data_IF_282316931938
#
_entry.id   IF_282316931938
#
_cell.length_a   1.000
_cell.length_b   1.000
_cell.length_c   1.000
_cell.angle_alpha   90.00
_cell.angle_beta   90.00
_cell.angle_gamma   90.00
#
_symmetry.space_group_name_H-M   'P 1'
#
loop_
_entity.id
_entity.type
_entity.pdbx_description
1 polymer ?
#
# COMPACT_ATOMS: atom_id res chain seq x y z
N UNK A 1 11.62 -20.20 -6.04
CA UNK A 1 11.80 -18.79 -5.01
C UNK A 1 11.38 -17.69 -6.03
N UNK A 2 10.07 -16.81 -6.31
CA UNK A 2 9.41 -16.05 -7.13
C UNK A 2 10.98 -14.51 -6.51
N UNK A 3 11.48 -14.61 -7.21
CA UNK A 3 12.76 -13.51 -7.02
C UNK A 3 11.86 -12.18 -7.70
N UNK A 4 11.13 -11.10 -6.88
CA UNK A 4 10.68 -10.05 -7.24
C UNK A 4 11.71 -9.37 -8.09
N UNK A 5 11.49 -8.47 -9.50
CA UNK A 5 12.72 -7.81 -10.02
C UNK A 5 13.25 -7.11 -8.61
N UNK A 6 14.77 -7.13 -9.11
CA UNK A 6 15.71 -6.37 -8.29
C UNK A 6 15.24 -5.08 -7.52
N UNK A 7 14.68 -4.01 -8.91
CA UNK A 7 14.05 -3.18 -9.03
C UNK A 7 13.21 -2.78 -8.10
N UNK A 8 11.65 -3.72 -8.60
CA UNK A 8 10.92 -3.37 -7.73
C UNK A 8 11.35 -3.93 -6.21
N UNK A 9 11.86 -4.35 -5.72
CA UNK A 9 12.52 -4.73 -4.35
C UNK A 9 13.09 -3.39 -4.41
N UNK A 10 13.54 -2.29 -4.64
CA UNK A 10 13.98 -0.96 -3.87
C UNK A 10 13.48 0.09 -4.71
N UNK A 11 12.65 0.49 -5.25
CA UNK A 11 11.68 0.81 -5.84
C UNK A 11 11.18 1.76 -4.90
N UNK A 12 11.22 3.02 -4.48
CA UNK A 12 10.37 3.80 -3.43
C UNK A 12 10.50 5.10 -3.66
N UNK A 13 9.60 5.94 -3.79
CA UNK A 13 9.75 7.70 -3.73
C UNK A 13 9.26 7.80 -2.46
N UNK A 14 9.71 8.42 -1.45
CA UNK A 14 9.67 9.09 -0.39
C UNK A 14 8.70 9.84 -0.15
N UNK A 15 7.92 9.91 0.82
CA UNK A 15 6.92 11.26 1.27
C UNK A 15 7.91 12.45 1.12
N UNK A 16 8.97 12.95 1.74
CA UNK A 16 9.61 14.07 1.84
C UNK A 16 9.75 14.80 0.37
N UNK A 17 9.78 13.04 -1.17
CA UNK A 17 9.85 14.15 -2.54
C UNK A 17 8.25 13.96 -2.70
N UNK A 18 7.85 14.87 -2.52
CA UNK A 18 6.43 15.27 -2.88
C UNK A 18 5.99 16.18 -4.15
N UNK A 19 7.14 16.87 -4.38
CA UNK A 19 7.13 17.42 -6.02
C UNK A 19 6.83 17.18 -7.41
N UNK A 20 7.67 15.76 -7.26
CA UNK A 20 7.40 14.38 -8.14
C UNK A 20 5.73 14.63 -8.32
N UNK A 21 5.43 14.87 -9.62
CA UNK A 21 4.00 14.39 -10.31
C UNK A 21 3.46 13.44 -9.95
N UNK A 22 2.50 13.10 -9.99
CA UNK A 22 1.25 11.38 -9.76
C UNK A 22 2.30 10.77 -11.30
N UNK A 23 2.25 11.32 -12.32
CA UNK A 23 2.35 11.05 -13.77
C UNK A 23 3.85 10.50 -13.34
N UNK A 24 4.86 11.64 -13.45
CA UNK A 24 6.14 10.97 -13.12
C UNK A 24 6.57 9.82 -12.20
N UNK A 25 5.66 9.83 -10.95
CA UNK A 25 5.98 9.23 -10.10
C UNK A 25 5.42 7.90 -11.04
N UNK A 26 4.53 7.46 -11.42
CA UNK A 26 4.23 6.15 -12.21
C UNK A 26 5.07 5.86 -13.59
N UNK A 27 5.55 7.05 -14.30
CA UNK A 27 6.37 6.61 -15.25
C UNK A 27 7.69 5.75 -14.74
N UNK A 28 7.91 6.86 -13.73
CA UNK A 28 9.31 6.10 -12.61
C UNK A 28 9.12 4.58 -12.39
N UNK A 29 7.60 3.84 -12.02
CA UNK A 29 7.51 2.56 -11.65
C UNK A 29 7.08 2.10 -12.82
N UNK A 30 6.77 2.26 -14.04
CA UNK A 30 6.78 2.00 -15.03
C UNK A 30 7.93 1.53 -15.53
N UNK A 31 8.96 2.14 -15.52
CA UNK A 31 10.45 2.02 -16.17
C UNK A 31 11.02 0.72 -15.74
N UNK A 32 10.97 0.77 -13.95
CA UNK A 32 11.31 -0.32 -12.91
C UNK A 32 10.71 -1.46 -13.12
N UNK A 33 9.11 -1.22 -13.81
CA UNK A 33 8.31 -2.76 -13.59
C UNK A 33 8.21 -3.65 -15.25
N UNK A 34 9.02 -2.84 -15.84
CA UNK A 34 8.88 -3.07 -17.78
C UNK A 34 9.95 -4.63 -17.57
N UNK A 35 10.64 -4.58 -16.84
CA UNK A 35 10.85 -6.43 -16.53
C UNK A 35 9.50 -7.26 -16.17
N UNK A 36 9.05 -7.73 -17.40
CA UNK A 36 8.18 -8.65 -17.42
C UNK A 36 7.67 -10.06 -16.99
N UNK A 37 8.27 -9.95 -15.75
CA UNK A 37 8.66 -11.17 -15.03
C UNK A 37 7.63 -11.57 -13.86
N UNK A 38 6.81 -10.76 -12.80
CA UNK A 38 6.10 -10.38 -12.08
C UNK A 38 4.49 -9.66 -12.03
N UNK A 39 3.72 -10.40 -11.72
CA UNK A 39 2.76 -10.24 -11.47
C UNK A 39 1.94 -9.21 -10.28
N UNK A 40 1.62 -8.10 -10.25
CA UNK A 40 1.85 -7.02 -8.56
C UNK A 40 1.22 -8.05 -7.76
N UNK A 41 0.92 -8.20 -6.67
CA UNK A 41 0.54 -8.58 -5.96
C UNK A 41 -0.98 -8.65 -5.43
N UNK A 42 -1.25 -7.43 -5.91
CA UNK A 42 -2.94 -6.76 -5.79
C UNK A 42 -3.33 -7.66 -7.24
N UNK A 43 -3.07 -7.96 -8.06
CA UNK A 43 -3.44 -8.67 -9.22
C UNK A 43 -4.04 -9.95 -8.89
N UNK A 44 -2.91 -10.85 -8.42
CA UNK A 44 -3.21 -12.17 -7.60
C UNK A 44 -3.70 -11.91 -6.04
N UNK A 45 -3.86 -11.17 -5.83
CA UNK A 45 -4.92 -10.64 -4.86
C UNK A 45 -6.15 -10.61 -5.32
N UNK A 46 -6.65 -10.35 -6.38
CA UNK A 46 -7.58 -10.15 -7.19
C UNK A 46 -8.35 -11.58 -7.47
N UNK A 47 -7.10 -11.83 -7.84
CA UNK A 47 -7.29 -13.36 -8.57
C UNK A 47 -7.47 -14.64 -7.50
N UNK A 48 -7.31 -14.17 -6.56
CA UNK A 48 -7.57 -15.30 -5.39
C UNK A 48 -9.48 -15.56 -4.58
N UNK A 49 -9.53 -16.28 -5.21
CA UNK A 49 -10.86 -16.76 -4.68
C UNK A 49 -11.24 -16.24 -3.32
N UNK A 50 -10.18 -16.32 -2.53
CA UNK A 50 -10.33 -16.46 -0.82
C UNK A 50 -10.72 -14.78 -0.94
N UNK A 51 -10.22 -13.80 -1.73
CA UNK A 51 -10.75 -12.37 -1.72
C UNK A 51 -12.26 -12.18 -2.18
N UNK A 52 -13.27 -13.49 -2.18
CA UNK A 52 -14.59 -13.38 -2.51
C UNK A 52 -15.51 -13.49 -1.40
N UNK A 53 -14.88 -13.41 -0.44
CA UNK A 53 -15.75 -13.30 1.21
C UNK A 53 -15.57 -12.11 1.42
N UNK A 54 -16.94 -12.01 1.94
CA UNK A 54 -16.53 -10.81 3.58
C UNK A 54 -15.86 -10.48 4.33
N UNK A 55 -15.28 -9.71 4.45
CA UNK A 55 -15.21 -8.07 3.85
C UNK A 55 -14.86 -7.70 2.59
N UNK A 56 -13.79 -8.73 1.99
CA UNK A 56 -12.64 -8.26 0.55
C UNK A 56 -13.61 -8.26 -0.41
N UNK A 57 -14.31 -9.06 -0.69
CA UNK A 57 -15.03 -8.69 -2.11
C UNK A 57 -16.34 -7.61 -1.74
N UNK A 58 -16.35 -6.84 -0.55
CA UNK A 58 -16.79 -5.01 -0.65
C UNK A 58 -15.67 -4.22 -1.24
N UNK A 59 -13.96 -4.84 -1.57
CA UNK A 59 -12.63 -4.17 -2.51
C UNK A 59 -13.32 -4.63 -3.36
N UNK A 60 -13.49 -5.46 -3.97
CA UNK A 60 -13.05 -6.49 -5.59
C UNK A 60 -13.78 -5.57 -6.51
N UNK A 61 -12.89 -5.21 -6.98
CA UNK A 61 -13.44 -4.26 -8.53
C UNK A 61 -13.54 -2.62 -7.98
N UNK A 62 -13.44 -2.23 -6.93
CA UNK A 62 -13.41 -1.38 -6.53
C UNK A 62 -12.04 -0.30 -6.65
N UNK A 63 -10.62 -0.86 -7.04
CA UNK A 63 -9.60 -0.25 -7.25
C UNK A 63 -8.52 -0.97 -7.91
N UNK A 64 -8.33 -0.28 -9.03
CA UNK A 64 -7.56 -0.83 -10.26
C UNK A 64 -6.16 -1.01 -9.60
N UNK A 65 -5.62 -1.66 -11.02
CA UNK A 65 -4.19 -1.57 -10.88
C UNK A 65 -3.30 -0.45 -10.79
N UNK A 66 -3.79 0.21 -11.73
CA UNK A 66 -3.09 1.69 -11.68
C UNK A 66 -3.75 2.75 -10.84
N UNK A 67 -5.04 2.90 -9.82
CA UNK A 67 -4.96 2.96 -8.90
C UNK A 67 -4.33 2.58 -7.75
N UNK A 68 -3.72 1.41 -7.44
CA UNK A 68 -3.88 1.29 -6.32
C UNK A 68 -1.70 1.79 -6.56
N UNK A 69 -1.59 1.49 -7.74
CA UNK A 69 -0.05 1.91 -7.79
C UNK A 69 0.00 3.45 -7.55
N UNK A 70 -0.92 4.35 -7.81
CA UNK A 70 -1.43 5.46 -7.34
C UNK A 70 -1.23 6.38 -5.95
N UNK A 71 -1.79 5.02 -5.01
CA UNK A 71 -1.94 5.20 -3.80
C UNK A 71 -0.42 4.92 -3.24
N UNK A 72 0.18 4.07 -3.57
CA UNK A 72 1.66 3.72 -2.93
C UNK A 72 2.65 5.06 -3.19
N UNK A 73 2.14 5.63 -4.01
CA UNK A 73 3.07 6.85 -4.42
C UNK A 73 2.87 7.93 -3.80
N UNK A 74 1.38 8.00 -3.13
CA UNK A 74 0.96 9.26 -2.34
C UNK A 74 1.09 8.97 -0.53
N UNK A 75 0.74 7.42 -0.89
CA UNK A 75 1.77 6.98 0.83
C UNK A 75 3.37 6.99 0.87
N UNK A 76 4.01 7.56 -0.34
CA UNK A 76 5.65 7.00 -0.32
C UNK A 76 5.85 5.79 0.17
N UNK A 77 5.02 4.86 -0.51
CA UNK A 77 5.34 3.51 -0.39
C UNK A 77 5.83 3.16 -1.47
N UNK A 78 7.12 2.21 -1.29
CA UNK A 78 7.25 0.97 -2.55
C UNK A 78 6.65 -0.07 -2.79
N UNK A 79 7.18 -0.96 -3.14
CA UNK A 79 6.55 -2.36 -3.63
C UNK A 79 6.88 -3.45 -3.12
N UNK A 80 7.61 -3.65 -1.67
CA UNK A 80 7.64 -4.45 -1.12
C UNK A 80 6.60 -5.24 -0.11
N UNK A 81 6.78 -6.68 0.24
CA UNK A 81 5.58 -6.98 0.80
C UNK A 81 5.13 -6.25 2.07
N UNK A 82 6.10 -5.48 2.87
CA UNK A 82 5.83 -4.51 3.62
C UNK A 82 5.04 -3.33 3.16
N UNK A 83 5.14 -2.70 1.95
CA UNK A 83 4.95 -1.67 1.46
C UNK A 83 3.18 -2.11 1.00
N UNK A 84 2.88 -2.85 0.15
CA UNK A 84 1.95 -3.88 -0.01
C UNK A 84 1.27 -3.83 1.31
N UNK A 85 1.51 -4.73 2.05
CA UNK A 85 0.90 -4.76 3.16
C UNK A 85 0.50 -3.33 3.76
N UNK A 86 1.19 -2.10 3.61
CA UNK A 86 0.39 -0.84 4.08
C UNK A 86 -0.18 -0.49 3.18
N UNK A 87 -0.19 -0.02 2.10
CA UNK A 87 -0.59 0.53 1.21
C UNK A 87 -2.59 -0.21 0.81
N UNK A 88 -2.66 -1.19 1.15
CA UNK A 88 -3.63 -2.72 1.55
C UNK A 88 -4.71 -2.03 2.14
N UNK A 89 -3.93 -2.43 4.10
CA UNK A 89 -4.37 -1.82 4.79
C UNK A 89 -4.74 -0.40 4.97
N UNK A 90 -4.15 0.34 4.60
CA UNK A 90 -4.50 2.10 4.66
C UNK A 90 -5.56 2.36 3.62
N UNK A 91 -5.87 1.57 2.40
CA UNK A 91 -6.56 1.94 1.81
C UNK A 91 -7.60 1.21 2.25
N UNK A 92 -8.15 0.14 2.96
CA UNK A 92 -8.64 -0.63 3.10
C UNK A 92 -9.69 0.38 4.50
N UNK A 93 -8.72 0.82 5.22
CA UNK A 93 -9.17 1.73 6.37
C UNK A 93 -9.43 3.32 6.51
N UNK A 94 -9.01 3.53 4.88
CA UNK A 94 -9.90 4.75 4.57
C UNK A 94 -11.24 4.70 4.37
N UNK A 95 -11.40 3.89 3.77
CA UNK A 95 -13.14 3.52 4.52
C UNK A 95 -13.79 3.60 5.10
N UNK A 96 -13.38 3.49 6.22
CA UNK A 96 -13.96 3.90 7.45
C UNK A 96 -15.32 2.67 7.85
N UNK A 97 -15.21 1.86 6.69
CA UNK A 97 -15.82 0.53 6.74
C UNK A 97 -15.98 -0.84 7.14
N UNK A 98 -14.37 -0.74 7.59
CA UNK A 98 -13.68 -1.25 8.55
C UNK A 98 -14.49 -1.60 10.05
N UNK A 99 -14.87 -2.77 10.57
CA UNK A 99 -15.17 -2.84 12.36
C UNK A 99 -13.78 -3.82 12.36
N UNK A 100 -12.91 -3.31 14.05
CA UNK A 100 -12.28 -4.16 14.54
C UNK A 100 -12.06 -5.56 14.08
N UNK A 101 -13.43 -6.40 14.62
CA UNK A 101 -13.48 -7.49 14.06
C UNK A 101 -12.96 -8.42 12.59
N UNK A 102 -13.27 -7.27 11.34
CA UNK A 102 -12.71 -7.55 10.36
C UNK A 102 -11.26 -7.78 9.72
N UNK A 103 -11.20 -6.50 10.73
CA UNK A 103 -9.31 -6.47 10.48
C UNK A 103 -8.79 -7.46 11.29
N UNK A 104 -9.53 -7.85 12.18
CA UNK A 104 -8.81 -9.09 13.06
C UNK A 104 -9.11 -10.56 11.92
N UNK A 105 -10.63 -10.68 11.99
CA UNK A 105 -10.31 -11.95 10.58
C UNK A 105 -9.59 -11.94 9.47
N UNK A 106 -9.38 -10.73 8.70
CA UNK A 106 -8.32 -10.49 7.76
C UNK A 106 -7.28 -11.12 8.14
N UNK A 107 -6.03 -10.17 9.40
CA UNK A 107 -5.05 -10.83 9.74
C UNK A 107 -4.92 -12.28 9.70
N UNK A 108 -5.79 -12.95 10.38
CA UNK A 108 -6.03 -14.32 10.15
C UNK A 108 -6.08 -15.26 9.17
N UNK A 109 -6.62 -14.82 8.49
CA UNK A 109 -7.15 -15.35 6.91
C UNK A 109 -5.93 -15.14 6.26
N UNK A 110 -5.66 -13.55 6.23
CA UNK A 110 -4.21 -13.33 5.44
C UNK A 110 -2.80 -14.60 5.65
N UNK A 111 -2.71 -14.93 7.06
CA UNK A 111 -1.85 -15.73 7.64
C UNK A 111 -1.96 -17.42 7.16
N UNK A 112 -2.90 -17.41 6.80
CA UNK A 112 -3.46 -18.73 6.44
C UNK A 112 -3.81 -19.46 5.21
N UNK A 113 -4.79 -18.10 4.10
CA UNK A 113 -5.36 -18.74 3.20
C UNK A 113 -4.35 -18.06 1.81
N UNK A 114 -3.33 -17.33 2.37
CA UNK A 114 -2.53 -16.88 1.02
C UNK A 114 -1.54 -18.15 0.51
N UNK A 115 -1.26 -18.03 -0.48
CA UNK A 115 -0.32 -19.10 -1.07
C UNK A 115 0.70 -18.43 -0.68
N UNK A 116 1.28 -19.87 -0.12
CA UNK A 116 2.75 -19.95 0.54
C UNK A 116 3.93 -18.91 0.26
N UNK A 117 4.20 -18.33 -1.28
CA UNK A 117 5.14 -17.27 -1.53
C UNK A 117 4.45 -16.16 -1.22
N UNK A 118 2.97 -15.68 -1.01
CA UNK A 118 3.00 -14.50 -0.33
C UNK A 118 2.16 -14.14 0.99
N UNK A 119 2.12 -15.27 1.76
CA UNK A 119 2.24 -14.72 2.92
C UNK A 119 2.60 -13.69 3.87
N UNK A 120 2.03 -12.82 4.40
CA UNK A 120 2.13 -11.82 4.80
C UNK A 120 3.54 -12.42 5.76
N UNK A 121 5.07 -12.31 5.73
CA UNK A 121 5.27 -12.67 7.34
C UNK A 121 4.72 -11.74 8.39
N UNK A 122 5.11 -12.04 9.95
CA UNK A 122 4.08 -11.68 11.19
C UNK A 122 4.24 -10.60 10.84
N UNK A 123 5.62 -9.84 10.45
CA UNK A 123 5.99 -8.38 10.65
C UNK A 123 5.12 -7.18 9.44
N UNK A 124 5.00 -7.95 8.18
CA UNK A 124 4.16 -7.49 7.62
C UNK A 124 2.53 -7.78 7.77
N UNK A 125 2.30 -8.65 8.10
CA UNK A 125 0.96 -8.65 9.21
C UNK A 125 0.79 -7.67 10.28
N UNK A 126 1.38 -7.27 10.87
CA UNK A 126 1.65 -5.82 11.90
C UNK A 126 1.53 -4.55 11.32
N UNK A 127 1.95 -5.09 10.52
CA UNK A 127 2.19 -3.18 9.40
C UNK A 127 0.51 -3.22 8.92
N UNK A 128 -0.16 -3.86 8.31
CA UNK A 128 -1.29 -4.27 7.79
C UNK A 128 -2.48 -3.68 8.75
N UNK A 129 -1.99 -4.83 9.61
CA UNK A 129 -3.34 -3.99 11.03
C UNK A 129 -3.07 -2.58 11.31
N UNK A 130 -1.86 -2.05 11.27
CA UNK A 130 -1.15 -0.73 12.36
C UNK A 130 -1.64 0.39 10.68
N UNK A 131 -1.75 0.18 9.44
CA UNK A 131 -2.11 0.83 8.35
C UNK A 131 -3.59 0.67 8.88
N UNK A 132 -4.34 -0.22 8.83
CA UNK A 132 -6.07 -0.25 8.49
C UNK A 132 -6.35 0.77 10.11
N UNK A 133 -6.02 0.59 10.94
CA UNK A 133 -5.95 1.34 12.06
C UNK A 133 -5.53 3.19 11.77
N UNK A 134 -4.89 3.30 11.46
CA UNK A 134 -3.93 4.37 10.95
C UNK A 134 -4.70 5.74 10.08
N UNK A 135 -5.76 4.44 9.16
CA UNK A 135 -6.43 5.00 8.22
C UNK A 135 -7.61 5.47 8.79
N UNK A 136 -8.35 4.87 9.62
CA UNK A 136 -9.62 4.05 10.67
C UNK A 136 -9.61 5.87 10.90
N UNK A 137 -8.62 6.11 11.50
CA UNK A 137 -8.52 7.39 12.87
C UNK A 137 -8.14 8.64 11.99
N UNK A 138 -7.37 8.58 10.40
CA UNK A 138 -7.21 9.49 9.58
C UNK A 138 -8.44 10.50 9.48
N UNK A 139 -8.16 11.70 8.99
CA UNK A 139 -9.36 12.35 8.00
C UNK A 139 -9.03 12.65 6.38
N UNK A 140 -8.44 11.00 6.18
CA UNK A 140 -8.66 11.39 4.77
C UNK A 140 -9.36 10.80 4.33
N UNK A 141 -9.29 11.37 2.84
CA UNK A 141 -10.71 10.71 1.88
C UNK A 141 -10.72 9.67 1.70
N UNK A 142 -11.93 8.38 1.23
CA UNK A 142 -11.50 6.95 0.64
C UNK A 142 -10.57 6.98 -0.66
N UNK A 143 -9.75 6.05 -0.19
CA UNK A 143 -8.69 6.05 -1.54
C UNK A 143 -9.44 5.04 -2.18
N UNK A 144 -10.28 4.61 -1.71
CA UNK A 144 -10.97 3.23 -3.02
C UNK A 144 -11.88 4.27 -4.56
N UNK A 145 -12.17 5.19 -4.35
CA UNK A 145 -13.20 5.96 -4.77
C UNK A 145 -12.78 7.42 -5.41
N UNK A 146 -11.26 7.73 -5.49
CA UNK A 146 -9.99 8.32 -5.60
C UNK A 146 -10.36 8.69 -7.39
N UNK A 147 -10.52 9.53 -8.01
CA UNK A 147 -10.54 9.72 -9.42
C UNK A 147 -8.66 9.94 -9.95
N UNK A 148 -7.58 9.24 -9.59
CA UNK A 148 -6.43 9.46 -10.03
C UNK A 148 -5.87 9.92 -11.24
N UNK A 149 -6.79 9.33 -12.21
CA UNK A 149 -6.65 10.26 -14.03
C UNK A 149 -6.87 11.22 -13.80
N UNK A 150 -7.45 12.14 -13.21
CA UNK A 150 -7.75 13.54 -13.03
C UNK A 150 -6.60 14.39 -12.21
N UNK A 151 -5.28 13.77 -11.50
CA UNK A 151 -4.71 14.10 -11.04
C UNK A 151 -3.18 13.87 -11.42
N UNK A 152 -2.96 13.68 -12.12
CA UNK A 152 -1.92 12.54 -12.74
C UNK A 152 -0.79 13.88 -12.98
N UNK A 153 -1.54 14.86 -13.35
CA UNK A 153 -0.68 16.14 -13.34
C UNK A 153 -0.13 17.05 -12.10
N UNK A 154 -0.43 16.43 -11.13
CA UNK A 154 -0.42 17.27 -9.70
C UNK A 154 0.32 16.56 -8.77
N UNK A 155 1.94 17.59 -8.72
CA UNK A 155 2.58 17.66 -7.47
C UNK A 155 1.95 16.22 -6.49
N UNK A 156 2.86 14.77 -5.56
CA UNK A 156 2.19 14.39 -4.84
C UNK A 156 1.72 14.37 -3.25
N UNK A 157 2.42 16.14 -3.05
CA UNK A 157 2.39 16.57 -2.14
C UNK A 157 1.03 17.87 -1.89
N UNK A 158 0.66 17.96 -3.03
CA UNK A 158 -0.55 18.79 -3.11
C UNK A 158 -1.56 17.96 -3.73
N UNK A 159 -1.52 16.34 -4.13
CA UNK A 159 -2.64 15.13 -3.88
C UNK A 159 -2.65 14.93 -2.49
N UNK A 160 -1.83 14.71 -1.64
CA UNK A 160 -2.03 13.75 -0.21
C UNK A 160 -3.00 14.96 0.60
N UNK A 161 -2.53 16.79 0.19
CA UNK A 161 -3.05 18.35 0.97
C UNK A 161 -4.53 17.75 0.65
N UNK A 162 -5.08 17.56 -0.64
CA UNK A 162 -6.12 17.34 -0.94
C UNK A 162 -7.05 16.16 -1.00
N UNK A 163 -6.16 15.21 -0.46
CA UNK A 163 -7.55 14.01 0.23
C UNK A 163 -7.06 13.99 1.22
N UNK A 164 -6.56 14.82 2.29
CA UNK A 164 -6.41 15.38 3.46
C UNK A 164 -5.32 13.93 4.21
N UNK A 165 -4.68 13.77 3.42
CA UNK A 165 -3.46 12.17 3.72
C UNK A 165 -2.33 13.31 4.78
N UNK A 166 -2.27 13.23 5.72
CA UNK A 166 -1.79 13.73 6.93
C UNK A 166 -0.30 12.90 7.19
N UNK A 167 0.96 14.03 6.65
CA UNK A 167 2.25 13.20 6.17
C UNK A 167 2.72 13.58 7.36
N UNK A 168 1.98 13.97 8.54
CA UNK A 168 2.98 13.47 9.86
C UNK A 168 2.70 12.51 10.93
N UNK A 169 1.00 12.28 10.61
CA UNK A 169 0.77 10.61 11.12
C UNK A 169 1.58 9.68 10.64
N UNK A 170 1.86 9.54 8.60
CA UNK A 170 2.48 8.88 8.04
C UNK A 170 4.22 8.88 8.35
N UNK A 171 4.83 9.79 8.68
CA UNK A 171 6.00 9.75 9.17
C UNK A 171 6.15 8.88 10.54
N UNK A 172 5.39 9.82 11.67
CA UNK A 172 5.69 9.32 12.98
C UNK A 172 5.11 7.42 12.86
N UNK A 173 4.31 6.90 12.07
CA UNK A 173 4.20 5.97 12.07
C UNK A 173 5.43 4.99 11.50
N UNK A 174 5.90 5.79 10.30
CA UNK A 174 7.38 5.57 9.61
C UNK A 174 8.39 4.95 10.77
N UNK A 175 8.00 6.06 11.35
CA UNK A 175 9.48 5.65 12.83
C UNK A 175 9.40 4.88 13.39
N UNK A 176 7.62 4.74 13.79
CA UNK A 176 7.68 3.67 14.73
C UNK A 176 7.80 1.90 13.82
N UNK A 177 7.51 1.61 12.30
CA UNK A 177 7.40 0.56 11.54
C UNK A 177 8.96 0.35 11.25
N UNK A 178 10.00 1.20 11.31
CA UNK A 178 11.63 1.24 11.15
C UNK A 178 11.75 0.99 12.64
N UNK A 179 11.69 1.52 13.85
CA UNK A 179 12.20 0.81 15.38
C UNK A 179 12.00 -0.61 15.41
N UNK A 180 10.80 -1.06 14.85
CA UNK A 180 9.72 -2.45 15.29
C UNK A 180 11.17 -3.62 14.59
N UNK A 181 11.04 -2.94 13.13
CA UNK A 181 11.75 -3.79 11.87
C UNK A 181 13.42 -3.33 11.46
N UNK A 182 14.47 -3.16 12.81
CA UNK A 182 15.56 -2.63 12.52
C UNK A 182 16.81 -2.98 10.88
N UNK A 183 16.22 -4.76 11.22
CA UNK A 183 16.83 -5.69 10.37
C UNK A 183 16.34 -5.20 8.63
N UNK A 184 14.84 -4.95 8.81
CA UNK A 184 14.67 -4.84 7.10
C UNK A 184 14.39 -3.98 6.47
N UNK A 185 15.62 -3.84 5.00
CA UNK A 185 15.70 -2.61 4.97
C UNK A 185 14.23 -1.73 4.35
N UNK A 186 13.57 -2.62 3.68
CA UNK A 186 12.23 -1.66 3.40
C UNK A 186 11.42 -0.74 4.35
N UNK A 187 11.87 -0.75 5.61
CA UNK A 187 11.25 -0.24 6.72
C UNK A 187 11.78 0.77 7.27
N UNK A 188 13.39 0.36 6.91
CA UNK A 188 14.66 1.51 7.34
C UNK A 188 14.56 2.76 6.21
N UNK A 189 13.98 2.40 5.01
CA UNK A 189 14.53 3.75 3.97
C UNK A 189 13.06 4.69 3.88
N UNK A 190 12.08 4.43 4.82
CA UNK A 190 11.09 5.14 5.41
C UNK A 190 11.43 6.32 6.18
N UNK A 191 12.45 6.17 6.46
CA UNK A 191 13.13 7.24 7.13
C UNK A 191 13.95 8.53 6.39
N UNK A 192 14.45 8.31 5.05
CA UNK A 192 15.32 8.73 4.31
C UNK A 192 14.65 9.67 3.51
#
# INVERSE_FOLDING_TARGET
MTTYHPGLQTFHIPLREGHVTLREGMEMLMEVGNSQAEVPLIVRLMENPAFDMPPLSMFRGRVSLEQHDCIHLILGRGTTLMDEAFTIGFTMGSTKRMSTSATDLFSKVAERIYPKEYRFPSAAARVFRDAVHLATISDCQHLDAVDFRSLMDVPLVEIRRRLRIEEELLTGYYKVEAQRNPTIAACRRLLC
#
